data_IF_172898684993
#
_entry.id   IF_172898684993
#
_cell.length_a   1.000
_cell.length_b   1.000
_cell.length_c   1.000
_cell.angle_alpha   90.00
_cell.angle_beta   90.00
_cell.angle_gamma   90.00
#
_symmetry.space_group_name_H-M   'P 1'
#
loop_
_entity.id
_entity.type
_entity.pdbx_description
1 polymer ?
#
# COMPACT_ATOMS: atom_id res chain seq x y z
N UNK A 1 -6.50 -14.39 13.50
CA UNK A 1 -4.86 -14.03 13.74
C UNK A 1 -4.36 -14.08 12.63
N UNK A 2 -3.30 -13.55 12.19
CA UNK A 2 -3.31 -13.24 10.34
C UNK A 2 -1.93 -14.62 10.29
N UNK A 3 -2.37 -15.02 8.97
CA UNK A 3 -1.84 -15.65 8.16
C UNK A 3 -0.18 -15.54 7.81
N UNK A 4 0.47 -16.27 8.42
CA UNK A 4 2.26 -15.72 8.40
C UNK A 4 2.68 -16.42 6.94
N UNK A 5 1.80 -17.52 6.71
CA UNK A 5 2.22 -18.18 5.30
C UNK A 5 2.11 -17.35 4.13
N UNK A 6 1.34 -16.28 3.87
CA UNK A 6 0.39 -15.14 2.77
C UNK A 6 1.47 -13.81 3.38
N UNK A 7 1.90 -13.82 4.56
CA UNK A 7 1.88 -11.94 5.36
C UNK A 7 2.94 -11.80 6.10
N UNK A 8 3.76 -11.41 5.67
CA UNK A 8 4.86 -10.53 6.72
C UNK A 8 4.05 -8.85 7.31
N UNK A 9 4.68 -8.54 7.84
CA UNK A 9 4.21 -7.42 8.93
C UNK A 9 5.43 -6.19 8.92
N UNK A 10 6.29 -6.40 7.71
CA UNK A 10 7.52 -5.19 7.61
C UNK A 10 8.07 -5.44 6.05
N UNK A 11 8.52 -4.08 6.01
CA UNK A 11 9.93 -4.51 4.46
C UNK A 11 10.73 -5.55 5.12
N UNK A 12 11.76 -6.17 3.82
CA UNK A 12 12.66 -7.17 4.03
C UNK A 12 14.06 -6.07 4.71
N UNK A 13 13.97 -5.33 4.38
CA UNK A 13 15.08 -3.81 4.46
C UNK A 13 14.99 -4.44 6.15
N UNK A 14 14.14 -4.46 7.27
CA UNK A 14 14.61 -4.29 8.33
C UNK A 14 13.81 -5.13 9.27
N UNK A 15 14.41 -4.96 10.68
CA UNK A 15 13.61 -5.84 11.72
C UNK A 15 13.61 -5.70 13.14
N UNK A 16 12.24 -6.21 13.25
CA UNK A 16 11.80 -5.30 15.08
C UNK A 16 10.68 -4.66 14.34
N UNK A 17 10.41 -4.19 13.59
CA UNK A 17 9.68 -2.93 12.88
C UNK A 17 10.75 -2.14 11.29
N UNK A 18 9.88 -1.17 10.75
CA UNK A 18 10.61 -0.80 9.82
C UNK A 18 9.89 0.78 9.33
N UNK A 19 10.09 1.36 8.75
CA UNK A 19 9.56 2.89 7.60
C UNK A 19 9.96 2.49 6.47
N UNK A 20 9.80 3.74 5.12
CA UNK A 20 10.00 4.47 4.59
C UNK A 20 10.76 5.58 4.73
N UNK A 21 12.03 5.80 4.68
CA UNK A 21 12.49 6.90 4.83
C UNK A 21 12.70 7.98 3.57
N UNK A 22 12.21 7.22 2.57
CA UNK A 22 12.08 8.65 1.59
C UNK A 22 11.11 9.08 1.39
N UNK A 23 10.37 9.09 1.90
CA UNK A 23 8.78 9.76 1.98
C UNK A 23 8.90 11.07 3.33
N UNK A 24 9.69 10.77 4.27
CA UNK A 24 9.71 11.90 5.51
C UNK A 24 8.58 11.35 6.52
N UNK A 25 8.03 10.20 6.22
CA UNK A 25 6.95 9.83 6.99
C UNK A 25 7.16 9.51 8.43
N UNK A 26 6.28 9.73 9.10
CA UNK A 26 6.73 9.91 10.82
C UNK A 26 6.78 8.88 11.45
N UNK A 27 5.93 7.34 10.92
CA UNK A 27 5.41 6.67 12.20
C UNK A 27 6.63 5.18 11.75
N UNK A 28 6.65 4.29 12.76
CA UNK A 28 7.25 2.89 12.61
C UNK A 28 6.41 2.15 12.82
N UNK A 29 6.48 1.38 11.58
CA UNK A 29 5.50 -0.15 11.51
C UNK A 29 6.36 -1.27 12.16
N UNK A 30 5.03 -1.50 13.26
CA UNK A 30 5.10 -2.28 14.12
C UNK A 30 3.90 -3.44 14.25
N UNK A 31 4.71 -5.14 14.47
CA UNK A 31 4.00 -5.93 14.68
C UNK A 31 2.54 -5.92 15.09
N UNK A 32 2.84 -5.04 16.29
CA UNK A 32 1.45 -5.32 17.36
C UNK A 32 0.42 -4.10 16.72
N UNK A 33 0.48 -3.15 15.75
CA UNK A 33 -0.08 -2.43 14.88
C UNK A 33 -0.93 -3.12 14.00
N UNK A 34 -0.85 -4.63 13.70
CA UNK A 34 -1.59 -5.22 12.98
C UNK A 34 -2.46 -6.64 13.65
N UNK A 35 -3.91 -6.68 13.42
CA UNK A 35 -4.71 -7.33 13.93
C UNK A 35 -5.71 -8.20 13.22
N UNK A 36 -5.82 -9.24 13.06
CA UNK A 36 -7.36 -9.69 12.66
C UNK A 36 -8.37 -10.41 13.53
N UNK A 37 -8.99 -9.43 13.61
CA UNK A 37 -10.52 -9.91 14.39
C UNK A 37 -11.37 -9.27 13.60
N UNK A 38 -13.09 -10.02 14.11
CA UNK A 38 -14.21 -9.72 13.26
C UNK A 38 -14.50 -9.50 12.06
N UNK A 39 -13.69 -10.06 11.45
CA UNK A 39 -14.03 -10.42 10.04
C UNK A 39 -12.68 -10.10 9.31
N UNK A 40 -12.44 -9.14 9.53
CA UNK A 40 -11.24 -8.29 8.96
C UNK A 40 -9.60 -7.63 9.47
N UNK A 41 -8.49 -7.85 8.74
CA UNK A 41 -7.20 -7.13 8.99
C UNK A 41 -8.01 -5.64 9.43
N UNK A 42 -6.96 -5.39 10.57
CA UNK A 42 -6.68 -3.39 10.81
C UNK A 42 -5.44 -3.83 11.14
N UNK A 43 -4.93 -2.16 10.58
CA UNK A 43 -3.86 -1.63 10.37
C UNK A 43 -3.90 -0.20 11.64
N UNK A 44 -3.38 -0.39 12.55
CA UNK A 44 -4.00 0.91 13.41
C UNK A 44 -2.86 1.54 13.91
N UNK A 45 -2.72 2.94 13.02
CA UNK A 45 -2.14 3.91 13.58
C UNK A 45 -2.25 4.74 15.33
N UNK A 46 -0.75 4.95 16.01
CA UNK A 46 -0.96 5.13 17.25
C UNK A 46 0.07 6.47 17.42
N UNK A 47 -0.09 7.60 18.75
CA UNK A 47 0.99 8.69 18.99
C UNK A 47 1.64 7.73 19.76
N UNK A 48 2.37 6.76 19.37
CA UNK A 48 3.19 6.51 20.25
C UNK A 48 4.79 6.05 19.94
N UNK A 49 5.41 6.73 20.99
CA UNK A 49 6.85 6.93 20.71
C UNK A 49 7.62 5.96 20.69
N UNK A 50 8.53 5.36 19.60
CA UNK A 50 8.96 4.15 19.62
C UNK A 50 10.80 4.47 19.04
N UNK A 51 12.07 3.89 19.31
CA UNK A 51 13.12 3.64 18.78
C UNK A 51 12.91 2.65 17.56
N UNK A 52 13.34 3.29 16.34
CA UNK A 52 13.29 2.49 14.78
C UNK A 52 15.06 2.62 14.70
N UNK A 53 15.54 2.70 13.63
CA UNK A 53 16.74 2.07 13.15
C UNK A 53 17.54 3.28 13.23
N UNK A 54 19.01 2.37 13.68
CA UNK A 54 19.68 3.68 14.11
C UNK A 54 19.39 4.25 15.52
N UNK A 55 18.89 4.16 16.76
CA UNK A 55 18.35 4.64 17.53
C UNK A 55 17.53 6.26 17.38
N UNK A 56 17.00 6.07 15.92
CA UNK A 56 15.66 7.50 15.12
C UNK A 56 14.90 7.51 16.14
N UNK A 57 14.11 8.43 16.81
CA UNK A 57 13.10 8.07 17.64
C UNK A 57 11.69 8.84 16.60
N UNK A 58 10.75 7.19 16.57
CA UNK A 58 9.69 8.14 15.33
C UNK A 58 8.35 8.30 16.80
N UNK A 59 7.28 9.20 16.31
CA UNK A 59 6.44 9.39 17.36
C UNK A 59 5.09 8.91 17.39
N UNK A 60 5.39 7.80 16.37
CA UNK A 60 3.91 7.54 15.69
C UNK A 60 4.45 6.03 15.17
N UNK A 61 3.60 4.63 15.67
CA UNK A 61 3.33 3.40 15.19
C UNK A 61 2.54 3.01 14.80
N UNK A 62 2.64 2.42 13.57
CA UNK A 62 1.45 2.06 12.62
C UNK A 62 1.52 0.88 12.35
N UNK A 63 0.09 0.46 11.45
CA UNK A 63 0.23 -1.22 10.87
C UNK A 63 0.73 -1.22 9.22
N UNK A 64 1.38 -2.15 8.90
CA UNK A 64 1.53 -2.54 7.34
C UNK A 64 1.83 -4.09 7.50
N UNK A 65 0.96 -4.45 5.97
CA UNK A 65 1.46 -6.16 5.46
C UNK A 65 2.02 -6.12 4.67
N UNK A 66 2.52 -7.23 3.60
CA UNK A 66 2.91 -7.37 2.64
C UNK A 66 3.46 -8.95 2.16
N UNK A 67 2.72 -9.51 1.27
CA UNK A 67 3.03 -10.79 0.31
C UNK A 67 4.55 -10.57 0.29
N UNK A 68 4.88 -10.02 0.41
CA UNK A 68 6.73 -9.99 0.00
C UNK A 68 7.90 -11.06 1.37
N UNK A 69 8.42 -11.23 0.81
CA UNK A 69 9.71 -11.97 1.71
C UNK A 69 9.98 -10.69 3.56
N UNK A 70 10.23 -11.82 4.55
CA UNK A 70 10.75 -11.34 5.75
C UNK A 70 12.20 -10.98 5.67
N UNK A 71 12.40 -10.01 6.76
CA UNK A 71 13.75 -9.73 6.81
C UNK A 71 15.12 -11.01 6.67
N UNK A 72 14.66 -11.81 7.61
CA UNK A 72 15.07 -13.03 8.31
C UNK A 72 15.55 -14.39 6.59
N UNK A 73 14.91 -13.78 6.03
CA UNK A 73 14.35 -14.81 4.35
C UNK A 73 14.49 -13.84 3.10
N UNK A 74 15.53 -12.77 3.48
CA UNK A 74 16.03 -12.43 1.86
C UNK A 74 16.36 -13.07 1.02
N UNK A 75 17.11 -14.19 1.16
CA UNK A 75 17.29 -15.10 0.43
C UNK A 75 16.03 -16.23 -0.30
N UNK A 76 14.85 -15.99 0.64
CA UNK A 76 13.98 -16.78 -0.04
C UNK A 76 12.65 -16.16 -0.49
N UNK A 77 12.00 -16.62 -1.53
CA UNK A 77 10.81 -16.27 -2.58
C UNK A 77 9.50 -15.52 -1.66
N UNK A 78 9.40 -14.03 -2.14
CA UNK A 78 8.45 -13.52 -1.41
C UNK A 78 6.96 -14.73 -0.95
N UNK A 79 6.01 -14.28 -0.84
CA UNK A 79 4.85 -15.31 0.36
C UNK A 79 4.08 -15.72 -0.80
N UNK A 80 3.80 -14.23 -1.37
CA UNK A 80 3.06 -14.48 -2.83
C UNK A 80 3.16 -13.21 -3.89
N UNK A 81 3.67 -13.30 -4.81
CA UNK A 81 4.22 -12.85 -5.98
C UNK A 81 3.50 -13.08 -7.07
N UNK A 82 2.65 -12.13 -8.22
CA UNK A 82 2.15 -12.57 -9.63
C UNK A 82 2.99 -11.51 -10.74
N UNK A 83 2.53 -12.34 -12.19
CA UNK A 83 3.10 -10.90 -13.16
C UNK A 83 1.30 -11.28 -13.74
N UNK A 84 0.80 -10.37 -13.53
CA UNK A 84 -0.55 -9.80 -13.67
C UNK A 84 -1.84 -10.42 -12.87
N UNK A 85 -2.44 -9.99 -13.24
CA UNK A 85 -3.54 -10.24 -12.59
C UNK A 85 -5.09 -9.44 -12.48
N UNK A 86 -6.13 -9.75 -11.75
CA UNK A 86 -7.09 -8.67 -11.28
C UNK A 86 -7.39 -9.40 -9.50
N UNK A 87 -6.94 -7.51 -9.21
CA UNK A 87 -6.93 -7.26 -7.99
C UNK A 87 -7.99 -6.95 -6.97
N UNK A 88 -8.84 -7.74 -6.11
CA UNK A 88 -10.02 -7.00 -5.97
C UNK A 88 -9.18 -7.05 -4.23
N UNK A 89 -9.49 -5.67 -3.67
CA UNK A 89 -9.22 -5.32 -2.10
C UNK A 89 -10.79 -4.92 -1.73
N UNK A 90 -11.30 -5.24 -0.82
CA UNK A 90 -12.08 -4.30 -0.01
C UNK A 90 -11.62 -3.81 1.46
N UNK A 91 -11.57 -2.57 1.47
CA UNK A 91 -10.97 -1.75 2.79
C UNK A 91 -12.33 -0.92 2.79
N UNK A 92 -11.82 -0.08 4.01
CA UNK A 92 -12.41 1.32 5.11
C UNK A 92 -11.04 2.00 4.82
N UNK A 93 -10.91 3.00 4.87
CA UNK A 93 -9.77 4.13 4.72
C UNK A 93 -10.01 5.35 6.25
N UNK A 94 -9.20 5.52 6.95
CA UNK A 94 -9.21 6.42 8.38
C UNK A 94 -9.29 8.20 6.98
N UNK A 95 -10.01 8.81 8.35
CA UNK A 95 -9.47 10.46 8.35
C UNK A 95 -8.42 10.65 8.72
N UNK A 96 -7.97 11.99 8.55
CA UNK A 96 -7.19 12.82 9.18
C UNK A 96 -6.22 13.19 8.71
N UNK A 97 -5.64 14.28 9.00
CA UNK A 97 -4.70 15.17 8.33
C UNK A 97 -3.92 14.50 8.62
N UNK A 98 -2.76 13.89 7.50
CA UNK A 98 -1.33 13.81 7.75
C UNK A 98 -1.49 11.67 7.65
N UNK A 99 -3.05 10.92 7.54
CA UNK A 99 -3.20 10.17 7.59
C UNK A 99 -3.06 9.69 6.10
N UNK A 100 -2.06 8.37 5.62
CA UNK A 100 -2.13 8.20 4.10
C UNK A 100 -1.88 6.45 4.02
N UNK A 101 -3.10 5.92 3.76
CA UNK A 101 -3.59 4.46 3.79
C UNK A 101 -3.12 4.37 1.99
N UNK A 102 -2.20 3.06 1.85
CA UNK A 102 -1.93 2.73 1.24
C UNK A 102 -2.31 1.35 0.15
N UNK A 103 -2.59 1.02 -0.55
CA UNK A 103 -2.38 -0.37 -1.42
C UNK A 103 -2.33 -0.78 -2.31
N UNK A 104 -0.99 -1.19 -2.50
CA UNK A 104 0.53 -1.12 -3.71
C UNK A 104 1.31 -2.14 -4.00
N UNK A 105 1.72 -2.32 -5.35
CA UNK A 105 2.53 -3.46 -5.82
C UNK A 105 4.04 -2.83 -5.70
N UNK A 106 5.16 -3.59 -5.11
CA UNK A 106 6.54 -3.69 -5.80
C UNK A 106 7.08 -4.85 -6.04
N UNK A 107 7.88 -4.88 -7.38
CA UNK A 107 8.50 -5.87 -7.88
C UNK A 107 9.66 -7.64 -7.23
N UNK A 108 9.35 -7.75 -7.19
CA UNK A 108 10.39 -9.59 -6.85
C UNK A 108 11.87 -9.43 -6.47
N UNK A 109 11.96 -8.00 -7.08
CA UNK A 109 13.14 -8.39 -7.71
C UNK A 109 14.32 -7.05 -6.85
N UNK A 110 13.80 -6.72 -5.43
CA UNK A 110 14.11 -5.41 -4.68
C UNK A 110 13.86 -4.28 -5.29
N UNK A 111 14.23 -3.83 -6.42
CA UNK A 111 14.05 -2.51 -6.78
C UNK A 111 12.83 -1.68 -6.27
N UNK A 112 12.72 -0.77 -6.08
CA UNK A 112 11.76 0.42 -5.51
C UNK A 112 11.18 0.68 -6.86
N UNK A 113 11.29 0.19 -8.40
CA UNK A 113 10.43 0.16 -9.73
C UNK A 113 10.65 -1.18 -10.09
N UNK A 114 8.95 -1.58 -10.81
CA UNK A 114 7.91 -0.89 -11.38
C UNK A 114 7.46 -0.65 -9.97
N UNK A 115 6.57 0.48 -9.69
CA UNK A 115 5.85 0.72 -8.23
C UNK A 115 4.07 0.64 -9.00
N UNK A 116 3.06 0.24 -9.04
CA UNK A 116 1.96 0.70 -9.06
C UNK A 116 0.82 0.77 -8.27
N UNK A 117 -0.05 1.76 -7.59
CA UNK A 117 -0.74 2.21 -6.86
C UNK A 117 -1.78 1.38 -7.30
N UNK A 118 -2.38 0.99 -6.47
CA UNK A 118 -3.69 0.55 -6.72
C UNK A 118 -4.56 1.48 -5.64
N UNK A 119 -3.93 1.65 -4.81
CA UNK A 119 -5.08 3.06 -3.97
C UNK A 119 -3.79 3.84 -2.96
N UNK A 120 -4.15 5.06 -3.22
CA UNK A 120 -3.64 6.19 -2.24
C UNK A 120 -4.59 6.94 -1.98
N UNK A 121 -5.18 7.02 -0.83
CA UNK A 121 -5.79 8.15 0.27
C UNK A 121 -5.05 8.88 0.56
N UNK A 122 -5.37 10.28 0.57
CA UNK A 122 -4.58 11.46 1.91
C UNK A 122 -5.90 11.79 2.74
N UNK A 123 -5.81 11.40 3.77
CA UNK A 123 -7.22 11.33 5.12
C UNK A 123 -7.65 12.29 5.20
N UNK A 124 -6.75 14.05 4.68
CA UNK A 124 -7.75 14.61 4.63
C UNK A 124 -8.69 15.01 3.05
N UNK A 125 -8.38 14.38 2.09
CA UNK A 125 -8.69 14.60 0.88
C UNK A 125 -9.46 13.60 0.69
N UNK A 126 -10.78 12.84 1.20
CA UNK A 126 -11.05 11.38 1.20
C UNK A 126 -12.25 11.30 0.01
N UNK A 127 -12.59 12.20 -0.13
CA UNK A 127 -13.66 12.12 -1.50
C UNK A 127 -12.40 12.36 -3.22
N UNK A 128 -10.94 11.96 -2.80
CA UNK A 128 -10.44 12.21 -3.94
C UNK A 128 -9.40 10.56 -4.34
N UNK A 129 -9.81 9.96 -5.00
CA UNK A 129 -9.29 8.59 -5.36
C UNK A 129 -8.06 9.11 -6.31
N UNK A 130 -6.68 8.30 -5.86
CA UNK A 130 -5.41 8.82 -6.13
C UNK A 130 -4.76 7.60 -6.66
N UNK A 131 -4.31 7.58 -8.45
CA UNK A 131 -4.27 6.31 -8.86
C UNK A 131 -2.63 6.67 -9.23
N UNK A 132 -1.41 5.40 -9.35
CA UNK A 132 -0.06 6.09 -9.50
C UNK A 132 0.58 4.89 -10.54
N UNK A 133 1.62 5.20 -11.26
CA UNK A 133 3.06 4.29 -11.79
C UNK A 133 3.71 5.15 -11.66
N UNK A 134 4.73 4.16 -11.17
CA UNK A 134 6.30 4.86 -11.39
C UNK A 134 7.12 3.55 -12.04
N UNK A 135 7.63 4.13 -12.92
CA UNK A 135 8.57 3.22 -13.40
C UNK A 135 9.72 3.80 -14.21
N UNK A 136 10.93 3.06 -14.79
CA UNK A 136 11.67 3.68 -15.32
C UNK A 136 11.78 3.81 -16.99
N UNK A 137 11.99 4.22 -17.72
CA UNK A 137 11.79 3.89 -19.04
C UNK A 137 12.52 3.16 -19.79
N UNK A 138 12.89 3.16 -21.03
CA UNK A 138 13.79 2.41 -21.91
C UNK A 138 15.42 2.69 -21.66
N UNK A 139 15.53 4.20 -21.22
CA UNK A 139 16.76 4.92 -21.00
C UNK A 139 17.34 5.20 -19.65
N UNK A 140 16.27 4.02 -18.96
CA UNK A 140 16.46 4.35 -17.42
C UNK A 140 16.48 5.55 -16.46
N UNK A 141 15.62 6.46 -17.34
CA UNK A 141 15.01 7.27 -16.35
C UNK A 141 13.89 7.47 -15.67
N UNK A 142 13.59 8.19 -14.62
CA UNK A 142 12.77 7.75 -13.77
C UNK A 142 11.21 8.43 -14.52
N UNK A 143 10.10 7.71 -14.24
CA UNK A 143 8.97 7.99 -15.53
C UNK A 143 7.98 7.67 -13.96
N UNK A 144 6.81 8.52 -14.34
CA UNK A 144 5.11 8.58 -13.50
C UNK A 144 4.24 8.88 -14.31
N UNK A 145 2.93 8.27 -13.67
CA UNK A 145 1.76 8.40 -14.78
C UNK A 145 0.66 8.50 -13.24
N UNK A 146 0.01 9.54 -13.11
CA UNK A 146 -1.34 9.14 -12.35
C UNK A 146 -2.20 9.68 -12.84
N UNK A 147 -3.06 9.48 -11.97
CA UNK A 147 -4.72 9.95 -12.12
C UNK A 147 -5.45 10.49 -11.19
N UNK A 148 -5.84 11.36 -10.49
CA UNK A 148 -7.05 11.72 -9.47
C UNK A 148 -8.75 11.53 -10.00
N UNK A 149 -9.58 11.39 -9.36
CA UNK A 149 -10.86 11.07 -9.74
C UNK A 149 -11.55 11.84 -8.61
N UNK A 150 -12.54 12.76 -8.21
CA UNK A 150 -13.77 13.18 -7.10
C UNK A 150 -14.32 11.92 -7.12
N UNK A 151 -14.66 11.17 -6.44
CA UNK A 151 -15.41 10.42 -5.73
C UNK A 151 -16.51 10.96 -4.19
N UNK A 152 -17.04 9.93 -3.93
CA UNK A 152 -18.04 9.67 -2.89
C UNK A 152 -16.72 9.85 -1.79
N UNK A 153 -17.07 10.09 -0.45
CA UNK A 153 -16.17 10.01 0.68
C UNK A 153 -15.89 8.76 1.20
N UNK A 154 -14.84 8.37 0.81
CA UNK A 154 -14.00 6.95 0.63
C UNK A 154 -13.81 6.61 2.15
N UNK A 155 -13.87 7.28 2.92
CA UNK A 155 -13.62 6.79 4.68
C UNK A 155 -15.02 6.94 5.16
N UNK A 156 -16.14 6.72 4.31
CA UNK A 156 -17.29 7.03 5.19
C UNK A 156 -17.92 5.48 4.92
N UNK A 157 -17.69 4.29 4.36
CA UNK A 157 -17.93 3.38 3.60
C UNK A 157 -16.95 2.60 3.24
N UNK A 158 -17.26 0.53 3.39
CA UNK A 158 -16.25 -0.01 2.72
C UNK A 158 -16.15 -0.07 1.30
N UNK A 159 -15.53 0.12 0.49
CA UNK A 159 -15.20 0.08 -0.73
C UNK A 159 -14.18 -1.13 -1.31
N UNK A 160 -14.75 -1.43 -2.58
CA UNK A 160 -14.08 -1.98 -3.42
C UNK A 160 -13.02 -1.28 -4.59
N UNK A 161 -11.80 -1.78 -3.75
CA UNK A 161 -10.44 -1.11 -5.19
C UNK A 161 -9.81 -2.19 -5.86
N UNK A 162 -10.09 -1.91 -7.11
CA UNK A 162 -9.61 -3.18 -8.56
C UNK A 162 -8.53 -3.03 -9.14
N UNK A 163 -7.75 -3.37 -9.08
CA UNK A 163 -7.00 -3.06 -10.56
C UNK A 163 -6.77 -4.49 -11.49
N UNK A 164 -7.24 -4.43 -13.11
CA UNK A 164 -7.17 -5.46 -13.58
C UNK A 164 -5.67 -5.14 -14.61
N UNK A 165 -4.21 -5.93 -13.92
CA UNK A 165 -3.02 -5.34 -14.30
C UNK A 165 -2.78 -6.82 -15.36
N UNK A 166 -2.63 -6.12 -16.78
CA UNK A 166 -2.41 -7.47 -17.93
C UNK A 166 -1.30 -6.44 -18.73
N UNK A 167 -0.81 -7.67 -19.79
CA UNK A 167 0.52 -7.17 -20.40
C UNK A 167 0.36 -5.26 -21.55
N UNK A 168 -1.23 -5.56 -21.67
CA UNK A 168 -1.04 -4.35 -22.53
C UNK A 168 -1.74 -3.23 -21.65
N UNK A 169 -2.41 -3.76 -20.91
CA UNK A 169 -3.12 -2.19 -19.89
C UNK A 169 -3.02 -2.22 -18.17
N UNK A 170 -3.03 -1.41 -17.76
CA UNK A 170 -3.47 -1.46 -16.19
C UNK A 170 -4.61 -0.60 -16.58
N UNK A 171 -5.62 -1.18 -15.49
CA UNK A 171 -6.87 -0.70 -15.30
C UNK A 171 -7.50 -0.58 -13.68
N UNK A 172 -7.85 0.77 -13.34
CA UNK A 172 -7.98 1.24 -12.00
C UNK A 172 -9.15 0.94 -11.76
N UNK A 173 -10.15 0.37 -10.82
CA UNK A 173 -11.29 0.36 -10.50
C UNK A 173 -11.90 0.87 -9.14
N UNK A 174 -12.98 1.48 -8.89
CA UNK A 174 -13.69 1.31 -7.89
C UNK A 174 -15.22 0.87 -7.44
N UNK A 175 -15.52 0.10 -6.87
CA UNK A 175 -16.58 -0.08 -6.62
C UNK A 175 -17.68 -0.85 -7.71
N UNK A 176 -16.80 -1.59 -8.95
CA UNK A 176 -16.48 -1.98 -9.96
C UNK A 176 -16.71 -0.91 -11.34
N UNK A 177 -16.53 -0.03 -10.95
CA UNK A 177 -16.62 1.16 -11.85
C UNK A 177 -14.61 1.42 -12.51
N UNK A 178 -14.78 1.28 -13.86
CA UNK A 178 -13.31 1.57 -14.06
C UNK A 178 -13.36 3.12 -14.00
N UNK A 179 -12.00 3.49 -13.56
CA UNK A 179 -11.64 4.59 -12.75
C UNK A 179 -10.19 5.74 -13.89
N UNK A 180 -9.81 4.66 -13.85
CA UNK A 180 -8.38 4.70 -14.83
C UNK A 180 -7.98 3.90 -16.02
N UNK A 181 -7.27 3.90 -17.00
CA UNK A 181 -7.14 3.02 -17.64
C UNK A 181 -5.85 3.66 -18.56
N UNK A 182 -4.55 2.68 -18.10
CA UNK A 182 -3.02 3.44 -18.78
C UNK A 182 -2.56 1.82 -19.43
N UNK A 183 -2.28 2.61 -21.03
CA UNK A 183 -2.18 1.45 -22.13
C UNK A 183 -0.69 1.85 -22.82
N UNK A 184 0.35 2.58 -22.01
CA UNK A 184 1.74 2.80 -22.62
C UNK A 184 3.00 1.54 -22.22
N UNK A 185 2.98 0.98 -23.25
CA UNK A 185 3.73 -0.31 -22.45
C UNK A 185 5.04 -0.46 -22.08
N UNK A 186 5.51 0.89 -21.96
CA UNK A 186 6.88 1.34 -20.94
C UNK A 186 6.55 1.53 -19.53
N UNK A 187 5.32 1.79 -19.46
CA UNK A 187 5.24 1.89 -17.90
C UNK A 187 4.06 0.67 -17.12
N UNK A 188 3.96 -0.11 -17.87
CA UNK A 188 3.53 -1.52 -17.56
C UNK A 188 4.52 -2.23 -17.36
N UNK A 189 4.45 -2.93 -15.75
CA UNK A 189 5.35 -3.85 -15.72
C UNK A 189 5.54 -4.99 -16.26
N UNK A 190 6.23 -5.88 -16.26
CA UNK A 190 6.52 -7.27 -17.08
C UNK A 190 7.05 -8.51 -16.33
N UNK A 191 7.92 -7.52 -15.01
CA UNK A 191 7.74 -8.64 -13.77
C UNK A 191 6.82 -9.34 -12.80
N UNK A 192 7.06 -10.09 -12.08
CA UNK A 192 6.35 -10.54 -10.84
C UNK A 192 6.44 -9.64 -10.17
N UNK A 193 4.98 -8.94 -9.17
CA UNK A 193 5.18 -7.96 -8.48
C UNK A 193 4.29 -8.75 -7.03
N UNK A 194 4.64 -8.17 -6.10
CA UNK A 194 4.37 -8.37 -4.58
C UNK A 194 3.40 -7.72 -3.83
N UNK A 195 2.12 -7.58 -3.03
CA UNK A 195 1.29 -6.79 -2.59
C UNK A 195 1.78 -6.06 -1.07
N UNK A 196 1.73 -4.77 -0.97
CA UNK A 196 1.71 -4.36 0.09
C UNK A 196 0.10 -3.11 0.24
N UNK A 197 0.27 -3.30 1.88
CA UNK A 197 -1.09 -2.81 2.07
C UNK A 197 -0.05 -1.96 3.76
N UNK A 198 0.35 -0.86 3.95
CA UNK A 198 -0.16 0.24 4.96
C UNK A 198 -0.72 1.39 5.28
N UNK A 199 -0.44 1.75 6.68
CA UNK A 199 -1.43 3.29 6.89
C UNK A 199 0.03 4.32 6.99
N UNK A 200 0.50 4.95 6.52
CA UNK A 200 1.48 5.80 6.35
C UNK A 200 1.02 6.92 7.52
N UNK A 201 1.28 7.43 8.31
CA UNK A 201 1.48 8.70 9.13
C UNK A 201 2.59 10.07 8.92
N UNK A 202 2.23 10.63 8.67
CA UNK A 202 3.47 12.23 7.91
C UNK A 202 3.79 11.76 6.43
N UNK A 203 4.74 12.53 6.26
CA UNK A 203 5.70 12.53 5.04
C UNK A 203 5.22 14.10 4.00
N UNK A 204 6.08 14.05 3.07
CA UNK A 204 5.89 15.11 2.27
C UNK A 204 4.47 15.50 1.57
N UNK A 205 3.92 14.55 0.93
CA UNK A 205 2.32 14.46 0.99
C UNK A 205 1.32 14.74 1.01
N UNK A 206 0.98 13.75 2.60
CA UNK A 206 -0.10 14.03 3.24
C UNK A 206 -0.12 15.07 4.60
N UNK A 207 1.65 15.52 4.72
CA UNK A 207 1.66 16.54 5.42
C UNK A 207 2.04 16.19 6.84
N UNK A 208 2.14 16.56 7.79
CA UNK A 208 2.13 16.28 9.59
C UNK A 208 0.83 16.20 9.94
N UNK A 209 0.34 14.81 11.01
CA UNK A 209 -1.11 15.55 11.52
C UNK A 209 -1.14 16.63 12.19
N UNK A 210 -2.21 17.06 12.44
CA UNK A 210 -2.13 18.37 13.65
C UNK A 210 -3.28 17.69 14.68
N UNK A 211 -3.44 18.89 15.27
CA UNK A 211 -4.82 18.82 16.76
C UNK A 211 -6.23 18.12 16.45
N UNK A 212 -6.73 18.02 14.75
CA UNK A 212 -8.02 17.16 14.75
C UNK A 212 -7.64 16.25 14.11
N UNK A 213 -6.36 15.68 13.81
CA UNK A 213 -6.03 13.91 13.69
C UNK A 213 -6.45 13.21 14.96
N UNK A 214 -7.34 12.21 14.95
CA UNK A 214 -7.97 11.66 15.93
C UNK A 214 -7.25 10.42 15.69
N UNK A 215 -6.58 10.10 16.54
CA UNK A 215 -5.95 8.29 17.31
C UNK A 215 -7.05 7.60 18.19
N UNK A 216 -6.47 6.34 18.56
CA UNK A 216 -6.04 5.61 16.71
C UNK A 216 -6.40 5.60 15.94
N UNK A 217 -6.15 5.78 14.96
CA UNK A 217 -6.59 5.42 13.15
C UNK A 217 -6.54 4.19 12.76
N UNK A 218 -7.50 3.82 12.05
CA UNK A 218 -8.03 2.20 11.69
C UNK A 218 -8.07 2.16 10.29
N UNK A 219 -6.84 1.82 9.36
CA UNK A 219 -6.99 1.19 8.15
C UNK A 219 -7.86 -0.18 8.41
N UNK A 220 -8.49 -0.38 7.54
CA UNK A 220 -9.91 -1.73 7.42
C UNK A 220 -9.59 -2.35 6.28
N UNK A 221 -8.93 -3.86 6.34
CA UNK A 221 -9.34 -4.52 5.16
C UNK A 221 -10.27 -5.41 5.45
N UNK A 222 -11.10 -5.86 4.51
CA UNK A 222 -12.56 -7.09 4.53
C UNK A 222 -11.56 -8.57 4.29
N UNK A 223 -11.10 -8.39 2.95
CA UNK A 223 -10.46 -9.28 2.04
C UNK A 223 -9.69 -8.24 0.89
N UNK A 224 -8.83 -9.13 0.37
CA UNK A 224 -8.00 -9.60 -0.37
C UNK A 224 -7.86 -10.46 -1.12
N UNK A 225 -8.39 -10.61 -2.61
CA UNK A 225 -8.57 -11.54 -3.80
C UNK A 225 -7.44 -11.38 -5.05
N UNK A 226 -6.94 -12.16 -5.45
CA UNK A 226 -6.24 -12.12 -6.76
C UNK A 226 -6.23 -13.11 -7.68
N UNK A 227 -7.20 -12.71 -9.12
CA UNK A 227 -7.11 -13.96 -10.05
C UNK A 227 -6.43 -13.76 -10.83
N UNK A 228 -5.62 -14.74 -11.37
CA UNK A 228 -5.15 -14.76 -12.84
C UNK A 228 -5.99 -15.27 -14.12
N UNK A 229 -6.03 -14.23 -15.01
CA UNK A 229 -6.78 -14.84 -16.32
C UNK A 229 -5.81 -16.00 -17.07
N UNK A 230 -7.12 -16.93 -17.41
CA UNK A 230 -6.49 -18.41 -18.21
C UNK A 230 -5.94 -17.95 -19.25
N UNK A 231 -4.60 -18.69 -19.63
CA UNK A 231 -4.05 -18.17 -20.84
C UNK A 231 -3.07 -17.26 -20.98
N UNK A 232 -3.21 -16.19 -20.26
CA UNK A 232 -1.90 -15.26 -19.88
C UNK A 232 -0.67 -15.49 -19.29
#
# INVERSE_FOLDING_TARGET
>A
MLDRSKWTRCYWWDKGGCTNLANKELQWYMPDNVSVADGHLRLTARPEKVAGHEGRTFNYTSGMVTTGRDYLERARPDRFATKYGYFEIRAKVPRGKGLWPAIWLLPSTQEPRPEIDILEVLGHATSTYEMHLHYLDKQKNWKSAGKNARTVDLADNWHVYGLEWRKDAVIWYLDGKEMWRYTNPEGISQEPMYLLINLAVGGNWPGSPDARTEFPADFLIDYVRVWRRVGE
#
